data_IF_705250405554
#
_entry.id   IF_705250405554
#
_cell.length_a   1.000
_cell.length_b   1.000
_cell.length_c   1.000
_cell.angle_alpha   90.00
_cell.angle_beta   90.00
_cell.angle_gamma   90.00
#
_symmetry.space_group_name_H-M   'P 1'
#
loop_
_entity.id
_entity.type
_entity.pdbx_description
1 polymer ?
#
# COMPACT_ATOMS: atom_id res chain seq x y z
N UNK A 1 20.28 -1.16 -3.76
CA UNK A 1 19.72 -0.37 -2.84
C UNK A 1 18.74 -0.60 -2.00
N UNK A 2 18.61 -0.83 -0.75
CA UNK A 2 17.87 -0.91 0.26
C UNK A 2 17.12 0.94 0.96
N UNK A 3 15.51 0.80 0.82
CA UNK A 3 14.93 1.87 1.21
C UNK A 3 14.93 1.83 2.69
N UNK A 4 14.74 2.51 3.33
CA UNK A 4 13.87 2.62 4.63
C UNK A 4 12.55 2.32 4.62
N UNK A 5 11.74 2.06 5.91
CA UNK A 5 10.31 2.61 5.83
C UNK A 5 9.57 3.34 5.42
N UNK A 6 10.46 4.34 6.08
CA UNK A 6 9.62 6.13 5.44
C UNK A 6 10.10 6.04 4.33
N UNK A 7 11.11 5.79 3.52
CA UNK A 7 11.10 6.20 2.18
C UNK A 7 10.14 5.01 1.80
N UNK A 8 9.64 3.96 1.72
CA UNK A 8 9.04 3.14 1.09
C UNK A 8 7.44 3.53 1.50
N UNK A 9 7.54 3.84 2.54
CA UNK A 9 5.77 4.51 3.17
C UNK A 9 5.72 6.04 2.50
N UNK A 10 6.58 6.90 1.89
CA UNK A 10 6.39 7.93 1.31
C UNK A 10 6.47 7.84 -0.28
N UNK A 11 7.30 6.89 -0.65
CA UNK A 11 6.67 6.37 -2.25
C UNK A 11 5.79 5.95 -2.72
N UNK A 12 5.11 5.21 -1.80
CA UNK A 12 4.06 4.39 -1.84
C UNK A 12 2.80 5.87 -1.90
N UNK A 13 2.85 6.23 -0.82
CA UNK A 13 1.73 7.51 -0.76
C UNK A 13 2.13 8.46 -1.87
N UNK A 14 2.92 8.62 -2.25
CA UNK A 14 2.97 9.67 -3.75
C UNK A 14 2.69 8.81 -5.04
N UNK A 15 2.70 7.30 -5.03
CA UNK A 15 2.34 6.84 -6.41
C UNK A 15 0.72 6.68 -6.26
N UNK A 16 0.38 6.16 -5.44
CA UNK A 16 -1.33 6.48 -5.06
C UNK A 16 -1.74 8.20 -5.24
N UNK A 17 -0.94 9.09 -5.01
CA UNK A 17 -1.55 10.25 -5.07
C UNK A 17 -1.57 10.41 -7.04
N UNK A 18 -0.57 9.93 -7.70
CA UNK A 18 -0.29 10.13 -8.75
C UNK A 18 -1.02 9.01 -9.57
N UNK A 19 -1.84 8.44 -9.24
CA UNK A 19 -3.08 7.48 -9.75
C UNK A 19 -2.65 6.27 -9.97
N UNK A 20 -1.86 5.61 -8.82
CA UNK A 20 -1.23 4.64 -9.13
C UNK A 20 -2.63 3.29 -8.83
N UNK A 21 -2.75 2.70 -9.56
CA UNK A 21 -4.48 2.00 -8.66
C UNK A 21 -3.99 0.38 -8.32
N UNK A 22 -3.40 0.37 -7.85
CA UNK A 22 -2.92 -1.16 -7.44
C UNK A 22 -3.09 -1.49 -5.68
N UNK A 23 -3.44 -2.09 -5.20
CA UNK A 23 -2.79 -2.45 -3.94
C UNK A 23 -1.41 -2.35 -3.63
N UNK A 24 -0.56 -1.78 -3.01
CA UNK A 24 0.43 -1.40 -2.51
C UNK A 24 1.01 -2.72 -2.05
N UNK A 25 0.13 -3.40 -0.83
CA UNK A 25 0.29 -4.62 0.00
C UNK A 25 0.33 -6.06 -1.07
N UNK A 26 -0.70 -6.11 -1.96
CA UNK A 26 -1.25 -7.56 -2.71
C UNK A 26 -0.72 -7.25 -4.35
N UNK A 27 -1.19 -6.13 -4.54
CA UNK A 27 -0.61 -6.16 -6.06
C UNK A 27 -2.51 -6.11 -6.84
N UNK A 28 -3.34 -6.27 -6.03
CA UNK A 28 -4.59 -6.04 -6.65
C UNK A 28 -5.23 -5.13 -6.96
N UNK A 29 -5.83 -4.62 -8.29
CA UNK A 29 -6.62 -3.66 -7.99
C UNK A 29 -7.65 -3.03 -7.23
N UNK A 30 -7.32 -1.53 -6.62
CA UNK A 30 -8.16 -0.64 -5.91
C UNK A 30 -9.50 -0.34 -6.61
N UNK A 31 -10.26 0.11 -5.43
CA UNK A 31 -11.28 1.17 -6.17
C UNK A 31 -11.28 2.45 -6.31
N UNK A 32 -11.34 2.93 -7.98
CA UNK A 32 -10.94 4.17 -8.42
C UNK A 32 -12.18 5.15 -8.39
N UNK A 33 -11.48 6.66 -7.73
CA UNK A 33 -12.58 7.91 -7.92
C UNK A 33 -12.68 7.98 -9.08
N UNK A 34 -13.78 7.85 -10.26
CA UNK A 34 -13.59 8.08 -11.38
C UNK A 34 -13.62 9.74 -11.78
N UNK A 35 -13.96 10.68 -11.18
CA UNK A 35 -13.15 12.18 -10.82
C UNK A 35 -12.03 12.95 -10.78
N UNK A 36 -11.12 11.48 -9.53
CA UNK A 36 -9.92 12.23 -9.35
C UNK A 36 -8.87 10.83 -10.11
N UNK A 37 -9.59 9.89 -10.63
CA UNK A 37 -8.28 8.65 -10.97
C UNK A 37 -7.75 8.48 -9.78
N UNK A 38 -7.87 8.80 -8.73
CA UNK A 38 -7.53 8.17 -7.65
C UNK A 38 -7.69 7.28 -7.11
N UNK A 39 -7.15 6.66 -6.33
CA UNK A 39 -8.22 5.48 -4.94
C UNK A 39 -9.06 6.32 -4.48
N UNK A 40 -10.27 5.37 -4.02
CA UNK A 40 -11.48 6.03 -3.87
C UNK A 40 -11.42 6.15 -2.21
N UNK A 41 -12.01 6.62 -1.52
CA UNK A 41 -12.10 6.59 -0.27
C UNK A 41 -13.08 5.44 0.33
N UNK A 42 -13.31 4.68 -0.30
CA UNK A 42 -14.36 3.30 -0.02
C UNK A 42 -13.10 2.09 0.17
N UNK A 43 -11.95 2.55 -0.13
CA UNK A 43 -11.05 1.50 -0.38
C UNK A 43 -10.95 1.58 1.74
N UNK A 44 -9.70 0.08 2.04
CA UNK A 44 -9.56 0.59 3.34
C UNK A 44 -8.14 1.23 3.60
N UNK A 45 -8.09 1.90 4.92
CA UNK A 45 -6.94 2.41 5.24
C UNK A 45 -5.70 1.90 5.63
N UNK A 46 -4.88 2.10 5.42
CA UNK A 46 -3.52 0.93 6.43
C UNK A 46 -3.17 1.29 7.56
N UNK A 47 -3.26 0.25 8.39
CA UNK A 47 -2.42 0.70 9.68
C UNK A 47 -1.53 1.20 9.99
N UNK A 48 -0.79 0.25 9.01
CA UNK A 48 1.08 0.45 9.07
C UNK A 48 1.35 1.60 8.19
N UNK A 49 0.60 2.17 7.28
CA UNK A 49 1.22 3.74 6.82
C UNK A 49 -0.07 4.55 6.84
N UNK A 50 -0.10 5.46 7.34
CA UNK A 50 -0.90 6.38 7.47
C UNK A 50 -1.11 7.27 6.38
N UNK A 51 -2.57 7.42 5.71
CA UNK A 51 -2.81 8.11 4.61
C UNK A 51 -2.86 7.18 3.51
N UNK A 52 -2.53 5.69 3.65
CA UNK A 52 -2.49 4.93 2.40
C UNK A 52 -3.47 3.85 1.75
N UNK A 53 -4.11 3.56 1.08
CA UNK A 53 -5.17 3.03 1.04
C UNK A 53 -4.74 1.95 0.48
N UNK A 54 -5.67 0.48 0.66
CA UNK A 54 -5.04 -0.61 0.61
C UNK A 54 -6.35 -1.30 0.40
N UNK A 55 -6.20 -2.54 -0.34
CA UNK A 55 -7.65 -3.26 -0.72
C UNK A 55 -8.46 -4.01 0.26
N UNK A 56 -9.95 -4.19 0.16
CA UNK A 56 -10.33 -4.12 1.55
C UNK A 56 -10.05 -6.09 2.04
N UNK A 57 -9.06 -6.73 1.51
CA UNK A 57 -9.15 -8.21 2.37
C UNK A 57 -7.32 -7.65 2.16
N UNK A 58 -6.52 -7.01 1.80
CA UNK A 58 -5.47 -6.80 3.57
C UNK A 58 -5.94 -6.04 4.47
N UNK A 59 -6.64 -4.72 4.12
CA UNK A 59 -7.85 -4.48 5.37
C UNK A 59 -7.80 -5.24 6.51
N UNK A 60 -8.31 -6.20 6.18
CA UNK A 60 -8.70 -7.28 6.88
C UNK A 60 -7.49 -8.35 7.24
N UNK A 61 -6.97 -8.40 6.71
CA UNK A 61 -5.47 -9.32 6.88
C UNK A 61 -4.94 -8.09 7.80
N UNK A 62 -4.52 -7.11 7.78
CA UNK A 62 -4.02 -6.16 8.69
C UNK A 62 -4.82 -5.99 10.07
N UNK A 63 -5.50 -6.41 9.83
CA UNK A 63 -6.34 -6.00 11.33
C UNK A 63 -6.43 -7.52 12.34
N UNK A 64 -6.16 -8.57 11.27
CA UNK A 64 -5.70 -10.37 12.00
C UNK A 64 -4.48 -9.86 12.50
N UNK A 65 -3.27 -9.71 11.69
CA UNK A 65 -2.27 -9.47 12.47
C UNK A 65 -1.69 -8.95 13.17
N UNK A 66 -2.38 -7.08 13.27
CA UNK A 66 -2.21 -6.83 14.24
C UNK A 66 -2.77 -7.33 15.54
N UNK A 67 -3.97 -7.97 15.53
CA UNK A 67 -4.48 -8.80 16.68
C UNK A 67 -3.20 -9.33 17.85
N UNK A 68 -2.69 -10.19 16.35
CA UNK A 68 -1.87 -11.58 16.70
C UNK A 68 -0.26 -10.89 16.63
N UNK A 69 -0.17 -9.37 17.09
CA UNK A 69 0.92 -9.10 16.85
C UNK A 69 2.03 -8.99 15.81
N UNK A 70 1.52 -9.47 14.60
CA UNK A 70 1.71 -9.94 13.46
C UNK A 70 2.06 -9.61 12.29
N UNK A 71 2.18 -8.16 12.69
CA UNK A 71 2.28 -7.41 10.89
C UNK A 71 3.36 -7.47 10.20
N UNK A 72 2.94 -7.62 8.81
CA UNK A 72 3.05 -8.08 7.48
C UNK A 72 4.36 -6.85 7.02
N UNK A 73 5.58 -6.84 7.25
CA UNK A 73 6.70 -5.78 7.01
C UNK A 73 6.67 -5.49 5.65
N UNK A 74 6.80 -4.05 5.67
CA UNK A 74 6.51 -3.11 4.18
C UNK A 74 7.32 -3.71 3.26
N UNK A 75 8.76 -4.02 3.63
CA UNK A 75 10.06 -4.99 2.63
C UNK A 75 8.91 -6.40 1.75
N UNK A 76 8.55 -7.06 2.39
CA UNK A 76 7.40 -8.31 1.78
C UNK A 76 6.27 -7.42 1.04
N UNK A 77 5.71 -6.01 0.55
CA UNK A 77 4.59 -6.02 -0.08
C UNK A 77 4.75 -5.65 -1.28
N UNK A 78 3.81 -6.12 -2.04
CA UNK A 78 4.04 -6.17 -4.02
C UNK A 78 4.42 -5.01 -4.01
N UNK A 79 4.36 -3.82 -3.56
CA UNK A 79 4.78 -2.47 -4.36
C UNK A 79 6.17 -2.68 -3.99
N UNK A 80 6.72 -2.84 -3.02
CA UNK A 80 8.37 -2.67 -2.76
C UNK A 80 9.22 -3.51 -3.52
N UNK A 81 8.38 -4.36 -3.81
CA UNK A 81 9.23 -5.02 -4.99
C UNK A 81 9.66 -4.52 -6.40
N UNK A 82 8.36 -3.89 -6.73
CA UNK A 82 8.66 -3.20 -7.87
C UNK A 82 9.20 -1.92 -7.97
N UNK A 83 9.05 -1.36 -6.68
CA UNK A 83 10.26 -0.47 -6.48
C UNK A 83 11.74 -1.00 -6.65
N UNK A 84 11.78 -1.97 -5.64
CA UNK A 84 13.09 -2.38 -5.57
C UNK A 84 13.88 -2.91 -7.40
N UNK A 85 12.72 -3.39 -8.23
CA UNK A 85 13.25 -3.55 -9.38
C UNK A 85 13.50 -2.56 -10.20
N UNK A 86 13.10 -1.33 -10.30
CA UNK A 86 12.58 0.58 -10.69
C UNK A 86 14.33 0.44 -10.09
N UNK A 87 15.17 0.28 -9.00
CA UNK A 87 16.41 1.46 -9.16
C UNK A 87 17.15 0.08 -8.41
N UNK A 88 17.18 -0.91 -8.96
CA UNK A 88 18.70 -1.79 -9.62
C UNK A 88 19.64 -1.48 -9.92
#
# INVERSE_FOLDING_TARGET
MKFTKEELAHRMIFDQKNGWPFCPRCGKPLKINPQTQQAASSNALSREVSGLYICDDCGSDEALRAFAGMPLPLEQWDQTRLINTMYK
#
